data_IF_316674431250
#
_entry.id   IF_316674431250
#
_cell.length_a   1.000
_cell.length_b   1.000
_cell.length_c   1.000
_cell.angle_alpha   90.00
_cell.angle_beta   90.00
_cell.angle_gamma   90.00
#
_symmetry.space_group_name_H-M   'P 1'
#
loop_
_entity.id
_entity.type
_entity.pdbx_description
1 polymer ?
#
# COMPACT_ATOMS: atom_id res chain seq x y z
N UNK A 1 -15.29 15.64 -10.58
CA UNK A 1 -14.12 15.34 -10.68
C UNK A 1 -14.31 14.37 -11.83
N UNK A 2 -13.27 13.91 -12.48
CA UNK A 2 -12.95 12.89 -13.57
C UNK A 2 -14.24 11.54 -13.48
N UNK A 3 -15.03 11.48 -13.43
CA UNK A 3 -15.91 10.59 -13.03
C UNK A 3 -15.45 9.24 -13.83
N UNK A 4 -15.52 9.21 -14.77
CA UNK A 4 -15.03 8.14 -16.13
C UNK A 4 -13.94 8.06 -16.35
N UNK A 5 -12.99 8.10 -15.50
CA UNK A 5 -11.55 7.88 -15.82
C UNK A 5 -11.13 6.98 -14.72
N UNK A 6 -10.16 5.47 -15.40
CA UNK A 6 -9.46 4.80 -13.95
C UNK A 6 -8.41 5.88 -13.05
N UNK A 7 -8.73 5.58 -11.36
CA UNK A 7 -7.65 6.32 -10.45
C UNK A 7 -6.64 5.20 -10.41
N UNK A 8 -5.12 5.48 -10.93
CA UNK A 8 -4.27 4.75 -11.01
C UNK A 8 -3.66 5.60 -10.07
N UNK A 9 -3.15 4.56 -8.85
CA UNK A 9 -1.97 5.17 -7.60
C UNK A 9 -1.13 4.29 -7.59
N UNK A 10 -0.17 4.79 -7.38
CA UNK A 10 1.64 4.47 -6.99
C UNK A 10 1.56 4.92 -5.72
N UNK A 11 1.82 4.22 -4.52
CA UNK A 11 1.60 4.50 -3.04
C UNK A 11 2.95 3.59 -2.34
N UNK A 12 3.98 4.44 -1.50
CA UNK A 12 5.00 3.93 -0.71
C UNK A 12 4.69 4.15 0.52
N UNK A 13 4.59 3.22 1.38
CA UNK A 13 3.89 3.62 3.00
C UNK A 13 5.39 4.56 3.35
N UNK A 14 5.32 5.23 4.57
CA UNK A 14 6.57 6.15 4.97
C UNK A 14 6.13 5.81 6.48
N UNK A 15 7.06 5.13 7.32
CA UNK A 15 7.77 4.35 8.71
C UNK A 15 6.97 3.47 8.42
N UNK A 16 7.95 2.44 9.27
CA UNK A 16 7.06 0.56 9.56
C UNK A 16 5.65 1.33 10.67
N UNK A 17 6.36 2.33 11.77
CA UNK A 17 5.35 2.98 13.39
C UNK A 17 4.28 3.57 12.27
N UNK A 18 4.24 4.34 11.17
CA UNK A 18 2.69 4.27 10.97
C UNK A 18 2.07 3.46 10.29
N UNK A 19 2.65 2.58 9.22
CA UNK A 19 2.21 1.67 8.67
C UNK A 19 1.43 0.66 9.75
N UNK A 20 2.08 0.51 10.94
CA UNK A 20 1.14 -0.33 11.60
C UNK A 20 0.26 0.11 12.55
N UNK A 21 0.55 1.80 13.00
CA UNK A 21 -0.68 2.51 13.61
C UNK A 21 -1.74 2.68 12.86
N UNK A 22 -1.40 2.69 11.35
CA UNK A 22 -3.01 3.32 10.58
C UNK A 22 -3.21 1.96 9.61
N UNK A 23 -2.68 1.15 9.65
CA UNK A 23 -3.15 -0.70 9.06
C UNK A 23 -4.34 -0.88 8.59
N UNK A 24 -5.72 -0.82 9.23
CA UNK A 24 -6.58 -0.84 8.63
C UNK A 24 -7.26 0.30 7.71
N UNK A 25 -7.16 1.60 8.50
CA UNK A 25 -7.19 2.68 7.53
C UNK A 25 -6.69 2.96 6.33
N UNK A 26 -4.95 2.74 6.19
CA UNK A 26 -4.45 2.14 4.73
C UNK A 26 -5.02 1.42 4.09
N UNK A 27 -5.48 0.17 4.48
CA UNK A 27 -6.23 -0.75 3.85
C UNK A 27 -7.64 -0.38 3.44
N UNK A 28 -8.36 0.62 4.25
CA UNK A 28 -9.75 0.73 3.94
C UNK A 28 -9.38 2.21 2.57
N UNK A 29 -8.75 2.71 2.68
CA UNK A 29 -8.80 4.08 1.86
C UNK A 29 -8.18 3.67 0.23
N UNK A 30 -6.75 2.51 0.61
CA UNK A 30 -6.05 2.12 -0.93
C UNK A 30 -6.99 1.39 -1.51
N UNK A 31 -8.24 0.59 -1.12
CA UNK A 31 -8.83 -0.26 -1.76
C UNK A 31 -9.81 0.28 -2.61
N UNK A 32 -9.42 1.58 -2.35
CA UNK A 32 -11.03 2.32 -3.55
C UNK A 32 -10.21 3.18 -4.95
N UNK A 33 -9.14 2.82 -5.08
CA UNK A 33 -8.72 3.36 -6.33
C UNK A 33 -8.77 2.17 -7.60
N UNK A 34 -9.00 1.93 -8.71
CA UNK A 34 -9.20 1.12 -10.11
C UNK A 34 -8.15 0.12 -10.17
N UNK A 35 -6.49 0.70 -9.61
CA UNK A 35 -5.37 0.16 -9.88
C UNK A 35 -4.30 0.22 -8.67
N UNK A 36 -3.75 -0.62 -7.91
CA UNK A 36 -2.93 0.10 -7.17
C UNK A 36 -1.38 -0.94 -7.32
N UNK A 37 -0.38 0.02 -7.42
CA UNK A 37 0.73 -0.45 -7.33
C UNK A 37 1.40 0.23 -5.57
N UNK A 38 1.98 -0.62 -5.32
CA UNK A 38 2.48 -0.74 -3.91
C UNK A 38 3.86 -0.97 -3.99
N UNK A 39 4.59 -0.10 -3.57
CA UNK A 39 6.29 0.11 -3.24
C UNK A 39 6.73 -0.84 -1.64
N UNK A 40 7.43 -1.38 -1.62
CA UNK A 40 8.14 -1.15 0.08
C UNK A 40 8.25 0.12 0.76
N UNK A 41 7.97 -0.16 2.35
CA UNK A 41 8.12 0.71 3.24
C UNK A 41 9.38 1.63 3.33
N UNK A 42 9.43 2.99 2.94
CA UNK A 42 10.08 3.69 3.02
C UNK A 42 10.83 3.99 4.80
N UNK A 43 11.72 3.09 4.77
CA UNK A 43 11.79 3.42 6.58
C UNK A 43 12.24 4.40 7.30
N UNK A 44 12.76 5.37 6.47
CA UNK A 44 12.88 6.77 7.31
C UNK A 44 13.96 6.73 8.48
N UNK A 45 14.80 5.73 8.74
CA UNK A 45 15.61 5.25 9.76
C UNK A 45 14.81 4.16 11.03
N UNK A 46 13.82 3.71 10.69
CA UNK A 46 12.95 2.74 11.12
C UNK A 46 13.41 1.34 10.83
N UNK A 47 13.75 0.19 12.00
CA UNK A 47 13.84 -1.01 11.28
C UNK A 47 12.22 -1.67 11.58
N UNK A 48 12.55 -2.72 10.17
CA UNK A 48 11.37 -3.10 9.66
C UNK A 48 10.32 -3.90 11.23
N UNK A 49 9.20 -3.36 11.27
CA UNK A 49 8.44 -4.14 12.14
C UNK A 49 7.14 -5.39 11.52
N UNK A 50 7.22 -6.41 11.96
CA UNK A 50 6.45 -7.60 11.59
C UNK A 50 5.39 -7.12 11.00
N UNK A 51 4.72 -7.44 10.05
CA UNK A 51 3.02 -7.25 9.64
C UNK A 51 3.28 -5.95 9.09
N UNK A 52 3.84 -5.34 9.40
CA UNK A 52 3.26 -3.34 8.97
C UNK A 52 4.39 -3.20 7.52
N UNK A 53 4.43 -4.21 6.90
CA UNK A 53 5.42 -3.61 5.48
C UNK A 53 4.68 -4.14 4.72
N UNK A 54 5.16 -3.33 3.07
CA UNK A 54 4.07 -3.17 2.00
C UNK A 54 3.02 -4.27 1.47
N UNK A 55 4.02 -5.70 1.91
CA UNK A 55 3.28 -6.74 1.01
C UNK A 55 2.36 -7.22 1.90
N UNK A 56 2.06 -6.79 3.32
CA UNK A 56 1.22 -7.21 4.20
C UNK A 56 0.05 -6.40 4.05
N UNK A 57 0.34 -5.32 3.58
CA UNK A 57 -1.26 -4.43 2.95
C UNK A 57 -1.66 -4.50 1.70
N UNK A 58 -0.49 -5.39 0.55
CA UNK A 58 -1.22 -5.68 -0.57
C UNK A 58 -1.86 -7.61 0.00
N UNK A 59 -1.48 -7.96 0.56
CA UNK A 59 -2.29 -9.57 1.34
C UNK A 59 -3.86 -8.56 1.62
N UNK A 60 -3.78 -7.94 2.81
CA UNK A 60 -4.98 -7.59 3.09
C UNK A 60 -6.34 -7.26 2.06
N UNK A 61 -5.37 -6.42 1.30
CA UNK A 61 -6.34 -5.47 0.71
C UNK A 61 -6.81 -6.26 -0.88
N UNK A 62 -6.01 -7.33 -1.21
CA UNK A 62 -6.20 -8.41 -1.90
C UNK A 62 -7.33 -9.48 -1.73
N UNK A 63 -7.06 -9.75 -0.06
CA UNK A 63 -8.49 -10.57 0.24
C UNK A 63 -9.86 -10.09 0.54
N UNK A 64 -9.67 -8.42 0.51
CA UNK A 64 -10.86 -7.55 0.13
C UNK A 64 -11.70 -8.30 -0.97
N UNK A 65 -11.00 -8.57 -2.45
CA UNK A 65 -11.64 -8.40 -3.17
C UNK A 65 -11.62 -7.51 -4.45
N UNK A 66 -11.53 -6.01 -3.59
CA UNK A 66 -11.79 -4.92 -4.52
C UNK A 66 -10.59 -4.37 -5.62
N UNK A 67 -9.41 -4.79 -5.18
CA UNK A 67 -8.86 -4.47 -5.75
C UNK A 67 -7.09 -5.80 -6.42
N UNK A 68 -6.68 -5.66 -6.80
CA UNK A 68 -5.48 -6.65 -6.79
C UNK A 68 -4.09 -5.66 -7.16
N UNK A 69 -3.86 -5.53 -5.82
CA UNK A 69 -2.19 -4.97 -5.54
C UNK A 69 -1.45 -5.21 -6.31
N UNK A 70 -0.48 -4.36 -7.03
CA UNK A 70 1.03 -4.92 -8.02
C UNK A 70 1.89 -4.54 -6.49
N UNK A 71 2.51 -5.53 -6.04
CA UNK A 71 3.50 -5.16 -5.21
C UNK A 71 5.03 -4.97 -5.88
N UNK A 72 5.31 -4.30 -6.01
CA UNK A 72 7.22 -3.85 -5.95
C UNK A 72 7.87 -3.84 -4.79
N UNK A 73 8.94 -4.56 -5.10
CA UNK A 73 9.74 -4.29 -3.53
C UNK A 73 10.80 -3.68 -4.05
N UNK A 74 11.63 -3.40 -4.65
CA UNK A 74 12.71 -2.86 -4.97
C UNK A 74 12.16 -1.62 -6.38
N UNK A 75 12.79 -0.68 -6.28
CA UNK A 75 12.82 0.67 -7.61
C UNK A 75 14.49 0.36 -7.90
N UNK A 76 15.08 0.14 -9.08
CA UNK A 76 16.00 0.39 -9.69
C UNK A 76 15.98 1.96 -10.01
N UNK A 77 16.95 3.07 -9.15
CA UNK A 77 17.91 3.67 -8.73
C UNK A 77 18.46 4.28 -9.74
#
# INVERSE_FOLDING_TARGET
>A
GWQDKRLVMIFQPHRYSRTRDLYDDFANVLEQVDVLIMLDVYAAGEKPIAGADGRALCRTIRSRGKVDPIFVPEIEQ
#
